data_IF_832343059682
#
_entry.id   IF_832343059682
#
_cell.length_a   1.000
_cell.length_b   1.000
_cell.length_c   1.000
_cell.angle_alpha   90.00
_cell.angle_beta   90.00
_cell.angle_gamma   90.00
#
_symmetry.space_group_name_H-M   'P 1'
#
loop_
_entity.id
_entity.type
_entity.pdbx_description
1 polymer ?
#
# COMPACT_ATOMS: atom_id res chain seq x y z
N UNK A 1 1.51 -25.32 -61.17
CA UNK A 1 0.96 -25.07 -59.86
C UNK A 1 2.19 -24.75 -59.13
N UNK A 2 2.20 -23.76 -58.35
CA UNK A 2 1.36 -23.70 -56.99
C UNK A 2 1.87 -24.55 -55.80
N UNK A 3 2.92 -24.48 -55.00
CA UNK A 3 2.96 -23.70 -53.86
C UNK A 3 3.94 -23.75 -52.61
N UNK A 4 4.94 -22.29 -52.80
CA UNK A 4 5.11 -21.91 -51.10
C UNK A 4 5.63 -23.19 -50.24
N UNK A 5 7.01 -22.45 -50.01
CA UNK A 5 7.69 -22.59 -48.63
C UNK A 5 7.42 -21.70 -47.79
N UNK A 6 7.12 -21.37 -46.38
CA UNK A 6 6.36 -20.56 -45.70
C UNK A 6 8.26 -20.00 -44.72
N UNK A 7 8.27 -18.87 -45.28
CA UNK A 7 9.71 -18.27 -44.01
C UNK A 7 8.53 -17.38 -43.82
N UNK A 8 8.49 -17.79 -41.86
CA UNK A 8 8.13 -16.70 -40.94
C UNK A 8 8.94 -15.35 -40.88
N UNK A 9 8.26 -14.40 -40.80
CA UNK A 9 8.76 -13.31 -40.36
C UNK A 9 7.54 -12.65 -39.39
N UNK A 10 8.46 -12.26 -37.98
CA UNK A 10 7.83 -11.91 -36.86
C UNK A 10 7.68 -10.68 -37.15
N UNK A 11 5.92 -10.35 -36.77
CA UNK A 11 5.81 -8.84 -36.64
C UNK A 11 5.83 -8.26 -35.74
N UNK A 12 7.24 -7.34 -35.34
CA UNK A 12 7.64 -6.76 -34.35
C UNK A 12 6.63 -5.31 -34.57
N UNK A 13 6.83 -4.83 -33.95
CA UNK A 13 6.55 -2.86 -33.57
C UNK A 13 4.69 -2.65 -34.49
N UNK A 14 3.95 -2.55 -33.89
CA UNK A 14 3.25 -1.40 -34.59
C UNK A 14 3.69 -0.13 -34.25
N UNK A 15 3.72 0.53 -35.58
CA UNK A 15 4.30 1.67 -36.46
C UNK A 15 3.06 2.91 -35.00
N UNK A 16 3.26 3.45 -34.46
CA UNK A 16 2.93 4.74 -34.12
C UNK A 16 2.22 5.79 -35.48
N UNK A 17 1.07 5.21 -36.16
CA UNK A 17 1.34 6.14 -37.26
C UNK A 17 0.29 7.60 -36.54
N UNK A 18 1.23 8.48 -36.44
CA UNK A 18 0.15 9.46 -36.15
C UNK A 18 -0.02 10.17 -37.46
N UNK A 19 -1.06 10.09 -37.87
CA UNK A 19 -1.64 10.93 -39.05
C UNK A 19 -0.62 11.77 -39.64
N UNK A 20 -0.38 10.98 -41.38
CA UNK A 20 -0.15 11.76 -42.45
C UNK A 20 -0.78 12.77 -42.59
N UNK A 21 -0.22 13.93 -42.68
CA UNK A 21 -0.95 15.24 -43.12
C UNK A 21 -0.57 16.57 -42.66
N UNK A 22 0.13 16.85 -41.58
CA UNK A 22 0.76 17.78 -40.48
C UNK A 22 1.81 17.54 -40.41
N UNK A 23 3.03 18.52 -40.77
CA UNK A 23 4.44 18.81 -40.42
C UNK A 23 4.63 17.66 -39.21
N UNK A 24 5.38 16.41 -39.17
CA UNK A 24 5.72 15.67 -38.29
C UNK A 24 6.12 15.87 -37.23
N UNK A 25 5.26 16.88 -36.09
CA UNK A 25 5.74 17.26 -34.61
C UNK A 25 6.72 16.46 -34.37
N UNK A 26 8.22 16.30 -34.25
CA UNK A 26 8.64 15.37 -33.50
C UNK A 26 8.68 14.97 -32.01
N UNK A 27 8.72 14.18 -31.14
CA UNK A 27 8.51 14.02 -29.71
C UNK A 27 9.30 14.89 -29.28
N UNK A 28 10.77 14.76 -29.51
CA UNK A 28 11.84 15.91 -29.24
C UNK A 28 12.49 16.48 -30.39
N UNK A 29 12.18 17.81 -30.11
CA UNK A 29 13.19 18.07 -31.82
C UNK A 29 14.50 17.87 -32.23
N UNK A 30 14.48 17.85 -32.92
CA UNK A 30 16.65 17.50 -33.58
C UNK A 30 16.75 15.77 -32.89
N UNK A 31 15.80 14.97 -32.38
CA UNK A 31 15.87 13.68 -32.37
C UNK A 31 14.77 12.60 -32.99
N UNK A 32 15.56 11.37 -33.42
CA UNK A 32 14.31 10.22 -33.95
C UNK A 32 13.33 10.05 -32.66
N UNK A 33 12.24 9.37 -33.04
CA UNK A 33 10.73 9.05 -31.93
C UNK A 33 11.55 8.20 -31.49
N UNK A 34 11.85 7.31 -31.93
CA UNK A 34 12.50 5.87 -30.65
C UNK A 34 13.17 6.38 -30.02
N UNK A 35 14.33 7.17 -30.06
CA UNK A 35 15.04 7.62 -29.15
C UNK A 35 14.53 8.45 -27.71
N UNK A 36 13.30 9.10 -28.42
CA UNK A 36 12.37 10.13 -28.03
C UNK A 36 11.65 9.57 -26.85
N UNK A 37 11.22 8.20 -27.10
CA UNK A 37 10.27 7.63 -26.69
C UNK A 37 11.08 6.92 -25.59
N UNK A 38 12.43 6.18 -25.73
CA UNK A 38 13.14 5.41 -24.81
C UNK A 38 13.76 6.57 -23.46
N UNK A 39 14.12 7.94 -23.93
CA UNK A 39 14.26 9.17 -23.03
C UNK A 39 12.98 9.40 -22.05
N UNK A 40 11.73 9.27 -22.66
CA UNK A 40 10.76 9.69 -21.86
C UNK A 40 10.20 8.42 -20.90
N UNK A 41 10.70 7.24 -21.43
CA UNK A 41 9.84 5.84 -20.94
C UNK A 41 11.54 5.91 -19.58
N UNK A 42 12.31 6.22 -19.52
CA UNK A 42 13.09 6.11 -18.38
C UNK A 42 13.11 6.85 -17.30
N UNK A 43 12.45 8.30 -17.23
CA UNK A 43 12.32 9.10 -16.30
C UNK A 43 11.31 8.83 -15.01
N UNK A 44 11.59 9.67 -14.06
CA UNK A 44 11.26 9.28 -13.10
C UNK A 44 9.52 9.26 -13.11
N UNK A 45 8.67 8.98 -11.90
CA UNK A 45 7.34 8.84 -11.81
C UNK A 45 6.68 10.37 -12.01
N UNK A 46 7.47 11.07 -11.34
CA UNK A 46 7.19 12.13 -10.93
C UNK A 46 7.38 13.37 -12.36
N UNK A 47 8.85 13.21 -12.89
CA UNK A 47 9.33 13.88 -14.23
C UNK A 47 7.81 13.61 -15.21
N UNK A 48 7.55 11.89 -15.35
CA UNK A 48 6.74 11.70 -16.37
C UNK A 48 5.32 11.97 -16.05
N UNK A 49 4.82 12.32 -14.84
CA UNK A 49 3.48 12.63 -14.19
C UNK A 49 3.25 14.39 -14.90
N UNK A 50 4.56 14.74 -14.49
CA UNK A 50 4.79 16.69 -14.82
C UNK A 50 4.68 16.79 -16.75
N UNK A 51 5.65 15.64 -17.83
CA UNK A 51 5.46 16.08 -18.89
C UNK A 51 3.77 15.44 -19.23
N UNK A 52 2.97 14.66 -19.07
CA UNK A 52 1.69 14.39 -19.38
C UNK A 52 0.89 15.24 -19.11
N UNK A 53 0.41 16.89 -18.63
CA UNK A 53 0.47 18.15 -18.97
C UNK A 53 0.97 19.28 -20.15
N UNK A 54 1.77 19.05 -20.47
CA UNK A 54 2.41 19.81 -21.42
C UNK A 54 2.52 19.66 -22.98
N UNK A 55 2.48 18.02 -23.29
CA UNK A 55 2.38 18.07 -25.20
C UNK A 55 0.93 16.63 -25.75
N UNK A 56 0.10 16.72 -26.29
CA UNK A 56 -0.77 15.57 -26.05
C UNK A 56 0.39 14.60 -27.10
N UNK A 57 1.59 14.85 -27.62
CA UNK A 57 1.78 13.29 -28.11
C UNK A 57 2.84 13.13 -27.11
N UNK A 58 3.55 13.46 -26.14
CA UNK A 58 4.28 12.65 -24.54
C UNK A 58 2.86 12.23 -23.40
N UNK A 59 1.74 12.90 -23.70
CA UNK A 59 0.84 12.31 -22.63
C UNK A 59 0.54 10.82 -23.46
N UNK A 60 0.17 11.23 -24.57
CA UNK A 60 -0.57 9.96 -25.30
C UNK A 60 1.24 8.92 -25.24
N UNK A 61 2.43 9.38 -25.46
CA UNK A 61 3.62 7.94 -25.14
C UNK A 61 3.39 7.81 -23.79
N UNK A 62 3.06 8.45 -22.75
CA UNK A 62 2.93 7.94 -21.59
C UNK A 62 1.31 7.31 -20.88
N UNK A 63 1.29 7.55 -21.70
CA UNK A 63 -0.07 7.05 -21.07
C UNK A 63 0.29 5.30 -20.73
N UNK A 64 -0.92 4.31 -20.38
CA UNK A 64 -0.74 3.23 -19.87
C UNK A 64 -0.52 2.46 -21.22
N UNK A 65 -1.11 2.59 -21.95
CA UNK A 65 -1.66 1.74 -23.23
C UNK A 65 -0.13 1.49 -24.22
N UNK A 66 0.63 2.45 -24.18
CA UNK A 66 1.98 2.73 -24.73
C UNK A 66 2.89 2.31 -24.04
N UNK A 67 2.99 3.28 -23.32
CA UNK A 67 4.62 2.96 -21.98
C UNK A 67 4.71 1.40 -21.66
N UNK A 68 3.37 0.97 -20.73
CA UNK A 68 3.91 -0.34 -20.58
C UNK A 68 4.23 -1.60 -21.21
N UNK A 69 3.80 -1.36 -22.61
CA UNK A 69 4.20 -2.40 -23.62
C UNK A 69 6.21 -2.04 -24.11
N UNK A 70 5.89 -0.44 -24.32
CA UNK A 70 7.16 0.22 -24.60
C UNK A 70 8.61 -0.39 -23.46
N UNK A 71 8.21 -0.45 -22.27
CA UNK A 71 8.88 -1.08 -20.97
C UNK A 71 9.25 -2.33 -20.87
N UNK A 72 8.51 -3.08 -21.50
CA UNK A 72 7.87 -4.28 -21.74
C UNK A 72 9.42 -4.66 -22.80
N UNK A 73 8.74 -4.27 -23.72
CA UNK A 73 10.28 -4.04 -25.24
C UNK A 73 11.68 -3.97 -24.60
N UNK A 74 11.35 -2.81 -24.19
CA UNK A 74 12.75 -2.40 -23.62
C UNK A 74 13.27 -3.40 -22.09
N UNK A 75 12.71 -4.61 -21.56
CA UNK A 75 13.35 -5.52 -20.50
C UNK A 75 13.55 -4.42 -19.30
N UNK A 76 12.68 -3.29 -19.22
CA UNK A 76 12.90 -2.51 -18.00
C UNK A 76 12.37 -3.36 -16.76
N UNK A 77 12.86 -3.24 -15.43
CA UNK A 77 12.04 -3.65 -14.39
C UNK A 77 11.18 -2.74 -14.15
N UNK A 78 10.15 -3.69 -13.18
CA UNK A 78 8.66 -2.65 -12.94
C UNK A 78 9.19 -1.70 -11.82
N UNK A 79 8.25 -0.80 -11.92
CA UNK A 79 8.56 0.35 -10.76
C UNK A 79 7.31 0.25 -9.70
N UNK A 80 7.67 -0.27 -8.85
CA UNK A 80 7.24 -0.14 -7.60
C UNK A 80 7.59 1.67 -6.92
N UNK A 81 5.66 1.98 -6.55
CA UNK A 81 6.28 3.44 -5.78
C UNK A 81 5.83 2.97 -4.24
N UNK A 82 6.66 3.53 -3.28
CA UNK A 82 6.01 3.90 -2.26
C UNK A 82 4.90 5.18 -2.14
N UNK A 83 4.27 4.62 -1.12
CA UNK A 83 3.34 5.49 -0.94
C UNK A 83 3.19 5.83 0.87
N UNK A 84 3.67 6.77 0.87
CA UNK A 84 3.32 7.10 2.93
C UNK A 84 1.69 8.14 2.87
N UNK A 85 1.42 7.98 3.85
CA UNK A 85 0.09 8.80 4.44
C UNK A 85 0.37 9.27 5.31
N UNK A 86 1.31 10.32 5.29
CA UNK A 86 1.77 10.71 7.11
C UNK A 86 1.05 11.01 8.35
N UNK A 87 -0.60 10.95 8.14
CA UNK A 87 -1.86 11.07 9.41
C UNK A 87 -2.68 11.58 8.23
N UNK A 88 -3.60 11.72 8.63
CA UNK A 88 -4.82 12.06 8.35
C UNK A 88 -4.82 13.06 7.04
N UNK A 89 -5.14 11.80 5.74
CA UNK A 89 -5.01 12.05 4.42
C UNK A 89 -5.89 13.58 3.96
N UNK A 90 -7.25 13.96 4.60
CA UNK A 90 -7.66 15.22 4.73
C UNK A 90 -6.70 16.72 4.79
N UNK A 91 -5.89 16.31 5.66
CA UNK A 91 -5.56 17.18 6.46
C UNK A 91 -4.00 17.46 5.86
N UNK A 92 -3.11 16.29 5.12
CA UNK A 92 -1.42 16.10 5.06
C UNK A 92 -1.86 15.34 3.69
N UNK A 93 -0.92 16.23 2.83
CA UNK A 93 -1.08 15.46 1.63
C UNK A 93 -0.19 14.20 1.75
N UNK A 94 -0.70 12.94 1.00
CA UNK A 94 -0.08 11.87 0.68
C UNK A 94 0.97 11.67 0.00
N UNK A 95 2.33 11.34 -0.15
CA UNK A 95 3.34 11.27 -0.51
C UNK A 95 3.98 10.06 -0.91
N UNK A 96 4.01 10.14 -2.89
CA UNK A 96 5.15 9.27 -3.20
C UNK A 96 6.38 9.01 -3.26
N UNK A 97 6.87 7.82 -3.35
CA UNK A 97 8.44 7.80 -3.33
C UNK A 97 8.85 6.78 -4.59
N UNK A 98 9.59 6.95 -5.38
CA UNK A 98 10.22 6.05 -6.12
C UNK A 98 11.41 5.35 -5.52
N UNK A 99 11.64 4.62 -4.91
CA UNK A 99 13.18 3.88 -4.47
C UNK A 99 14.39 3.78 -5.50
N UNK A 100 14.27 3.77 -6.72
CA UNK A 100 15.17 3.43 -7.36
C UNK A 100 15.81 5.55 -7.71
N UNK A 101 15.01 6.53 -7.13
CA UNK A 101 14.70 7.72 -6.98
C UNK A 101 14.67 8.30 -6.01
N UNK A 102 15.43 8.24 -4.71
CA UNK A 102 15.29 8.54 -3.45
C UNK A 102 15.11 9.87 -3.10
N UNK A 103 15.71 10.86 -4.01
CA UNK A 103 15.23 12.24 -3.83
C UNK A 103 13.68 12.81 -4.55
N UNK A 104 13.24 11.95 -5.34
CA UNK A 104 12.13 12.43 -5.94
C UNK A 104 10.53 11.95 -5.50
N UNK A 105 10.45 12.84 -4.14
CA UNK A 105 8.95 13.03 -3.68
C UNK A 105 8.36 13.58 -4.57
N UNK A 106 7.08 13.07 -4.77
CA UNK A 106 5.76 13.41 -5.13
C UNK A 106 4.43 13.67 -4.03
N UNK A 107 4.21 15.06 -4.36
CA UNK A 107 2.76 14.51 -3.21
C UNK A 107 1.95 14.87 -4.38
N UNK A 108 0.79 13.69 -3.79
CA UNK A 108 -0.61 13.84 -4.18
C UNK A 108 -1.60 14.49 -3.14
N UNK A 109 -2.75 15.42 -3.83
CA UNK A 109 -3.82 16.00 -3.49
C UNK A 109 -4.00 14.87 -1.97
N UNK A 110 -4.54 16.24 -1.25
CA UNK A 110 -5.57 15.76 0.10
C UNK A 110 -6.77 15.43 -0.14
N UNK A 111 -6.78 14.51 0.12
CA UNK A 111 -8.23 13.71 0.39
C UNK A 111 -8.94 14.82 0.41
N UNK A 112 -10.44 14.77 0.07
CA UNK A 112 -11.71 15.65 0.28
C UNK A 112 -11.87 16.04 1.50
N UNK A 113 -12.00 17.42 2.54
CA UNK A 113 -12.29 17.30 3.81
C UNK A 113 -13.32 17.32 3.96
N UNK A 114 -13.95 17.39 5.59
CA UNK A 114 -15.24 17.35 5.61
C UNK A 114 -15.49 18.17 6.72
N UNK A 115 -16.12 19.45 6.90
CA UNK A 115 -16.05 20.47 7.94
C UNK A 115 -16.83 19.11 9.60
N UNK A 116 -17.82 18.46 9.58
CA UNK A 116 -18.29 17.58 10.38
C UNK A 116 -17.33 16.32 10.88
N UNK A 117 -16.69 15.76 10.04
CA UNK A 117 -15.53 14.51 10.58
C UNK A 117 -14.66 14.77 10.49
N UNK A 118 -13.62 14.95 11.81
CA UNK A 118 -12.05 15.06 11.73
C UNK A 118 -11.50 13.80 12.43
N UNK A 119 -9.61 13.65 12.31
CA UNK A 119 -9.34 13.11 12.84
C UNK A 119 -9.78 11.69 12.24
N UNK A 120 -9.17 11.33 11.02
CA UNK A 120 -9.68 10.16 10.31
C UNK A 120 -7.99 9.17 10.74
N UNK A 121 -7.92 7.97 11.19
CA UNK A 121 -7.26 7.19 11.52
C UNK A 121 -7.18 6.00 11.10
N UNK A 122 -6.50 5.13 11.26
CA UNK A 122 -6.84 3.63 11.23
C UNK A 122 -7.98 3.16 9.75
N UNK A 123 -7.58 3.98 8.51
CA UNK A 123 -8.13 3.81 7.42
C UNK A 123 -7.16 2.36 6.61
N UNK A 124 -7.27 2.04 5.92
CA UNK A 124 -6.76 1.06 5.05
C UNK A 124 -6.53 1.82 3.55
N UNK A 125 -5.09 1.57 3.29
CA UNK A 125 -4.68 2.36 1.81
C UNK A 125 -3.73 1.13 1.46
N UNK A 126 -4.07 0.83 -0.08
CA UNK A 126 -3.46 -0.15 -0.94
C UNK A 126 -3.70 0.36 -2.64
N UNK A 127 -3.44 -0.23 -3.04
CA UNK A 127 -3.26 -0.22 -4.63
C UNK A 127 -3.42 -1.54 -5.49
N UNK A 128 -4.55 -1.08 -6.33
CA UNK A 128 -4.98 -2.12 -7.26
C UNK A 128 -4.33 -1.71 -8.16
N UNK A 129 -2.71 -2.57 -8.80
CA UNK A 129 -2.24 -1.36 -10.02
C UNK A 129 -1.96 -0.13 -9.51
N UNK A 130 -2.46 0.33 -10.75
CA UNK A 130 -2.14 1.97 -10.65
C UNK A 130 -2.99 3.01 -10.06
N UNK A 131 -4.39 2.03 -9.31
CA UNK A 131 -4.99 2.92 -8.74
C UNK A 131 -4.70 2.93 -7.33
N UNK A 132 -4.66 4.10 -6.55
CA UNK A 132 -4.61 4.20 -4.75
C UNK A 132 -6.27 4.08 -4.33
N UNK A 133 -6.17 3.59 -3.31
CA UNK A 133 -7.34 3.37 -2.90
C UNK A 133 -7.19 3.68 -1.09
N UNK A 134 -8.08 4.51 -0.67
CA UNK A 134 -8.14 4.77 0.69
C UNK A 134 -9.28 4.67 1.21
N UNK A 135 -9.85 3.30 2.16
CA UNK A 135 -10.96 2.88 2.68
C UNK A 135 -11.14 2.85 4.00
N UNK A 136 -12.39 3.30 4.60
CA UNK A 136 -12.80 3.37 5.68
C UNK A 136 -11.87 4.29 6.89
N UNK A 137 -11.88 3.64 7.87
CA UNK A 137 -11.09 4.39 9.23
C UNK A 137 -12.30 4.53 10.12
N UNK A 138 -11.14 5.07 11.31
CA UNK A 138 -12.08 5.32 12.60
C UNK A 138 -11.96 7.27 12.45
N UNK A 139 -13.22 8.03 12.53
CA UNK A 139 -13.04 9.32 12.78
C UNK A 139 -14.26 10.24 13.89
N UNK A 140 -13.75 11.21 13.90
CA UNK A 140 -14.98 11.72 15.12
C UNK A 140 -16.29 13.04 14.67
N UNK A 141 -16.99 12.86 15.40
CA UNK A 141 -18.12 13.76 14.45
C UNK A 141 -18.33 14.87 15.49
N UNK A 142 -18.16 16.19 14.78
CA UNK A 142 -18.41 17.23 15.35
C UNK A 142 -19.66 17.30 15.77
N UNK A 143 -20.82 16.85 15.46
CA UNK A 143 -22.03 16.98 15.54
C UNK A 143 -22.94 15.30 16.60
N UNK A 144 -21.64 14.78 17.16
CA UNK A 144 -22.10 13.97 17.78
C UNK A 144 -22.07 14.39 19.47
N UNK A 145 -22.93 13.51 20.21
CA UNK A 145 -23.14 13.64 22.08
C UNK A 145 -23.08 12.20 22.05
N UNK A 146 -22.17 12.09 23.63
CA UNK A 146 -20.94 12.84 23.68
C UNK A 146 -20.22 12.95 22.77
N UNK A 147 -19.20 14.05 22.63
CA UNK A 147 -18.42 14.52 21.52
C UNK A 147 -17.00 13.41 21.99
N UNK A 148 -16.42 13.08 21.27
CA UNK A 148 -15.26 12.50 21.39
C UNK A 148 -15.55 10.56 20.78
N UNK A 149 -16.88 10.20 20.87
CA UNK A 149 -17.02 8.95 20.47
C UNK A 149 -16.33 8.60 18.81
N UNK A 150 -15.61 7.53 18.83
CA UNK A 150 -14.91 7.25 17.79
C UNK A 150 -15.92 6.72 16.81
N UNK A 151 -16.21 6.81 15.68
CA UNK A 151 -17.27 6.26 14.36
C UNK A 151 -16.53 5.71 13.51
N UNK A 152 -16.92 4.63 13.03
CA UNK A 152 -16.24 4.10 11.94
C UNK A 152 -16.90 4.83 10.50
N UNK A 153 -15.40 4.39 9.62
CA UNK A 153 -16.32 5.43 8.28
C UNK A 153 -16.69 4.20 7.33
N UNK A 154 -17.34 4.39 6.42
CA UNK A 154 -17.35 3.46 5.05
C UNK A 154 -17.48 4.08 3.74
N UNK A 155 -16.45 5.39 3.81
CA UNK A 155 -16.13 6.36 3.11
C UNK A 155 -14.72 5.30 2.30
N UNK A 156 -15.36 5.59 0.88
CA UNK A 156 -13.98 5.00 -0.13
C UNK A 156 -13.59 5.80 -1.11
N UNK A 157 -12.51 6.47 -1.05
CA UNK A 157 -11.57 7.18 -2.36
C UNK A 157 -10.37 6.35 -3.19
N UNK A 158 -10.69 6.64 -4.64
CA UNK A 158 -9.85 6.29 -5.35
C UNK A 158 -8.72 7.42 -5.68
N UNK A 159 -7.75 7.13 -6.55
CA UNK A 159 -6.68 7.95 -7.26
C UNK A 159 -6.03 7.13 -8.34
N UNK A 160 -6.23 7.87 -9.32
CA UNK A 160 -5.64 6.84 -10.61
C UNK A 160 -4.14 8.22 -11.05
N UNK A 161 -2.94 7.18 -11.01
CA UNK A 161 -1.92 7.99 -10.66
C UNK A 161 -1.18 8.19 -12.70
N UNK A 162 -2.04 7.82 -13.62
CA UNK A 162 -1.40 8.27 -14.66
C UNK A 162 -2.47 8.80 -15.37
N UNK A 163 -3.73 9.78 -14.70
CA UNK A 163 -4.19 11.14 -15.16
C UNK A 163 -2.95 12.02 -14.79
N UNK A 164 -2.74 13.01 -15.80
CA UNK A 164 -2.22 14.30 -15.82
C UNK A 164 -2.25 15.32 -14.68
N UNK A 165 -3.56 15.40 -13.99
CA UNK A 165 -3.98 15.82 -12.96
C UNK A 165 -4.72 14.83 -12.02
N UNK A 166 -3.78 14.61 -10.98
CA UNK A 166 -4.41 13.34 -9.96
C UNK A 166 -5.53 14.04 -8.88
N UNK A 167 -6.31 13.50 -9.01
CA UNK A 167 -7.57 14.04 -8.19
C UNK A 167 -8.17 12.61 -7.38
N UNK A 168 -8.45 12.34 -6.09
CA UNK A 168 -9.20 11.74 -5.60
C UNK A 168 -10.65 11.88 -5.75
N UNK A 169 -11.25 10.87 -6.26
CA UNK A 169 -13.12 10.27 -6.55
C UNK A 169 -13.47 9.65 -5.52
N UNK A 170 -14.56 9.80 -5.02
CA UNK A 170 -15.32 8.82 -4.12
C UNK A 170 -15.84 7.63 -4.83
N UNK A 171 -16.16 6.70 -4.52
CA UNK A 171 -16.76 5.63 -5.07
C UNK A 171 -17.93 4.92 -3.82
N UNK A 172 -18.90 4.33 -4.56
CA UNK A 172 -19.54 3.77 -3.09
C UNK A 172 -18.99 3.02 -2.13
N UNK A 173 -20.00 3.66 -0.97
CA UNK A 173 -19.27 3.31 0.16
C UNK A 173 -19.57 1.53 0.67
N UNK A 174 -19.10 1.09 1.14
CA UNK A 174 -18.72 0.39 2.12
C UNK A 174 -20.40 -0.11 3.04
N UNK A 175 -20.51 -1.28 2.46
CA UNK A 175 -21.43 -1.95 3.15
C UNK A 175 -21.99 -1.87 4.59
N UNK A 176 -20.65 -2.12 5.48
CA UNK A 176 -20.22 -1.93 6.49
C UNK A 176 -19.13 -1.14 6.91
N UNK A 177 -19.41 0.39 7.34
CA UNK A 177 -18.32 1.22 8.37
C UNK A 177 -17.41 0.59 9.19
N UNK A 178 -16.08 0.57 8.80
CA UNK A 178 -14.92 -0.02 9.53
C UNK A 178 -13.38 0.58 9.43
N UNK A 179 -13.17 0.70 10.58
CA UNK A 179 -11.48 1.63 10.32
C UNK A 179 -10.92 -0.05 11.05
N UNK A 180 -9.31 -0.06 11.06
CA UNK A 180 -8.51 -1.33 11.65
C UNK A 180 -8.90 -2.48 11.14
N UNK A 181 -8.89 -2.92 9.33
CA UNK A 181 -9.62 -3.83 9.11
C UNK A 181 -8.11 -4.34 8.12
N UNK A 182 -8.62 -6.01 7.67
CA UNK A 182 -7.77 -6.48 6.63
C UNK A 182 -8.69 -6.19 5.29
N UNK A 183 -7.52 -6.20 4.68
CA UNK A 183 -7.77 -6.07 3.29
C UNK A 183 -6.53 -6.12 2.50
N UNK A 184 -7.18 -6.63 0.93
CA UNK A 184 -6.86 -6.92 -0.35
C UNK A 184 -6.77 -6.59 -1.49
N UNK A 185 -6.19 -7.05 -2.24
CA UNK A 185 -6.60 -6.81 -3.73
C UNK A 185 -6.86 -7.95 -4.26
N UNK A 186 -8.02 -8.09 -4.92
CA UNK A 186 -8.85 -9.13 -5.56
C UNK A 186 -8.26 -9.48 -6.66
N UNK A 187 -7.67 -10.92 -7.23
CA UNK A 187 -7.69 -11.18 -8.39
C UNK A 187 -8.07 -10.70 -9.80
N UNK A 188 -9.26 -10.65 -9.84
CA UNK A 188 -10.32 -9.82 -10.69
C UNK A 188 -10.20 -8.51 -10.89
N UNK A 189 -9.61 -7.83 -10.10
CA UNK A 189 -9.46 -6.21 -10.12
C UNK A 189 -10.75 -6.12 -9.07
N UNK A 190 -10.08 -5.56 -8.09
CA UNK A 190 -11.17 -5.43 -6.80
C UNK A 190 -10.72 -4.93 -5.40
N UNK A 191 -10.65 -4.82 -4.68
CA UNK A 191 -10.59 -4.99 -3.33
C UNK A 191 -11.73 -6.24 -2.03
N UNK A 192 -11.01 -7.00 -1.27
CA UNK A 192 -11.74 -7.66 -0.57
C UNK A 192 -11.33 -7.01 0.88
N UNK A 193 -12.54 -7.01 1.79
CA UNK A 193 -12.00 -6.59 3.17
C UNK A 193 -13.11 -7.58 3.97
N UNK A 194 -12.26 -7.50 5.56
CA UNK A 194 -12.80 -8.60 6.28
C UNK A 194 -12.42 -7.47 7.85
N UNK A 195 -13.51 -7.85 8.88
CA UNK A 195 -13.38 -7.19 10.04
C UNK A 195 -12.77 -5.57 10.47
N UNK A 196 -12.68 -5.61 11.60
CA UNK A 196 -12.36 -4.13 12.23
C UNK A 196 -13.06 -3.38 13.11
N UNK A 197 -13.58 -2.30 13.01
CA UNK A 197 -14.18 -1.86 13.81
C UNK A 197 -14.26 -0.11 13.95
N UNK A 198 -14.57 0.28 15.38
CA UNK A 198 -14.23 2.32 14.83
C UNK A 198 -13.58 2.30 16.27
N UNK A 199 -12.72 1.86 16.71
CA UNK A 199 -11.31 2.28 17.57
C UNK A 199 -10.77 3.33 16.95
N UNK A 200 -10.43 4.25 17.92
CA UNK A 200 -9.47 5.81 17.18
C UNK A 200 -8.11 5.49 17.95
N UNK A 201 -6.52 5.91 17.64
CA UNK A 201 -5.93 5.97 18.40
C UNK A 201 -5.34 7.37 19.65
N UNK A 202 -5.93 8.17 19.60
CA UNK A 202 -6.69 8.79 20.62
C UNK A 202 -7.68 8.50 21.78
N UNK A 203 -8.66 7.56 21.54
CA UNK A 203 -8.99 6.47 22.33
C UNK A 203 -9.24 5.40 21.99
N UNK A 204 -8.24 4.75 22.90
CA UNK A 204 -7.82 3.13 21.88
C UNK A 204 -8.79 2.26 22.57
N UNK A 205 -9.56 2.47 23.93
CA UNK A 205 -9.85 1.46 24.46
C UNK A 205 -11.59 1.88 24.12
N UNK A 206 -12.07 2.42 23.14
CA UNK A 206 -13.45 2.46 23.36
C UNK A 206 -13.67 2.17 21.41
N UNK A 207 -14.82 1.48 21.06
CA UNK A 207 -14.84 0.73 19.83
C UNK A 207 -15.36 -0.25 19.62
N UNK A 208 -16.43 -0.39 18.56
CA UNK A 208 -17.12 -1.49 17.99
C UNK A 208 -15.95 -2.51 16.71
N UNK A 209 -16.68 -3.48 17.20
CA UNK A 209 -16.03 -4.64 16.13
C UNK A 209 -16.69 -5.42 15.17
N UNK A 210 -16.36 -5.84 14.29
CA UNK A 210 -17.07 -7.19 12.99
C UNK A 210 -16.52 -7.99 12.79
N UNK A 211 -17.37 -9.13 12.58
CA UNK A 211 -16.83 -10.40 11.81
C UNK A 211 -17.51 -10.08 10.19
N UNK A 212 -18.14 -9.05 9.65
CA UNK A 212 -17.75 -8.77 8.18
C UNK A 212 -16.96 -8.98 7.48
N UNK A 213 -17.58 -9.58 5.97
CA UNK A 213 -16.58 -9.86 5.01
C UNK A 213 -17.53 -8.91 3.62
N UNK A 214 -16.78 -7.99 3.16
CA UNK A 214 -17.17 -7.49 2.03
C UNK A 214 -15.99 -7.93 0.78
N UNK A 215 -16.44 -7.59 -0.84
CA UNK A 215 -15.60 -7.70 -1.62
C UNK A 215 -16.72 -6.13 -2.78
N UNK A 216 -15.60 -5.87 -3.07
CA UNK A 216 -15.29 -4.81 -4.06
C UNK A 216 -15.39 -5.07 -5.30
N UNK A 217 -16.62 -5.22 -6.06
CA UNK A 217 -16.15 -5.28 -7.86
C UNK A 217 -16.06 -4.18 -8.56
N UNK A 218 -14.75 -4.01 -9.25
CA UNK A 218 -14.84 -2.50 -10.05
C UNK A 218 -15.02 -2.53 -11.31
N UNK A 219 -15.97 -3.95 -11.82
CA UNK A 219 -16.14 -3.32 -13.00
C UNK A 219 -17.65 -3.54 -12.94
N UNK A 220 -18.47 -3.40 -12.30
CA UNK A 220 -20.00 -2.85 -11.66
C UNK A 220 -19.89 -1.92 -10.91
N UNK A 221 -18.78 -1.77 -10.22
CA UNK A 221 -18.48 -0.61 -8.59
C UNK A 221 -19.25 -0.55 -8.26
N UNK A 222 -19.87 -2.03 -7.34
CA UNK A 222 -20.68 -2.11 -6.27
C UNK A 222 -19.84 -2.99 -5.37
N UNK A 223 -20.19 -3.24 -4.34
CA UNK A 223 -20.19 -3.55 -2.72
C UNK A 223 -20.85 -4.99 -2.80
N UNK A 224 -20.66 -6.33 -2.29
CA UNK A 224 -20.97 -7.11 -2.07
C UNK A 224 -21.00 -7.77 -0.90
N UNK A 225 -21.65 -8.30 -0.47
CA UNK A 225 -21.35 -9.29 1.41
C UNK A 225 -20.73 -10.23 0.88
N UNK A 226 -19.82 -10.70 1.52
CA UNK A 226 -19.22 -12.40 1.91
C UNK A 226 -19.78 -13.12 2.79
N UNK A 227 -19.12 -14.48 3.10
CA UNK A 227 -19.01 -14.94 4.33
C UNK A 227 -18.85 -14.36 5.28
N UNK A 228 -19.43 -14.34 6.88
CA UNK A 228 -18.61 -13.61 7.70
C UNK A 228 -17.77 -14.40 8.40
N UNK A 229 -16.59 -14.08 8.65
CA UNK A 229 -15.38 -14.47 9.67
C UNK A 229 -16.14 -15.27 11.14
N UNK A 230 -15.33 -16.40 11.59
CA UNK A 230 -15.85 -17.15 12.18
C UNK A 230 -16.16 -16.32 13.61
N UNK A 231 -14.80 -15.17 13.55
CA UNK A 231 -15.04 -14.37 14.94
C UNK A 231 -14.51 -12.95 14.35
N UNK A 232 -15.20 -12.09 15.62
CA UNK A 232 -15.15 -10.48 15.33
C UNK A 232 -13.63 -10.34 15.19
N UNK A 233 -13.04 -9.44 14.79
CA UNK A 233 -11.78 -8.63 15.21
C UNK A 233 -11.38 -7.83 14.39
N UNK A 234 -10.68 -6.74 14.93
CA UNK A 234 -10.07 -5.59 14.48
C UNK A 234 -8.51 -5.63 14.51
N UNK A 235 -7.64 -4.67 13.90
CA UNK A 235 -6.51 -4.54 13.39
C UNK A 235 -5.55 -5.47 13.07
N UNK A 236 -6.64 -6.40 12.27
CA UNK A 236 -6.03 -7.48 11.61
C UNK A 236 -5.49 -7.21 10.30
N UNK A 237 -4.20 -8.08 9.45
CA UNK A 237 -3.62 -8.07 8.71
C UNK A 237 -4.53 -8.63 7.69
N UNK A 238 -4.41 -8.17 6.38
CA UNK A 238 -5.62 -8.86 5.00
C UNK A 238 -4.05 -9.03 4.11
N UNK A 239 -4.10 -10.10 3.83
CA UNK A 239 -3.41 -10.60 2.46
C UNK A 239 -4.22 -11.88 1.35
N UNK A 240 -3.59 -11.61 0.08
CA UNK A 240 -4.31 -13.35 -0.57
C UNK A 240 -3.20 -14.30 -1.19
N UNK A 241 -3.00 -15.02 -0.39
CA UNK A 241 -2.34 -16.36 -0.15
C UNK A 241 -2.33 -17.23 -1.89
N UNK A 242 -1.84 -17.41 -2.64
CA UNK A 242 -2.05 -18.12 -3.70
C UNK A 242 -2.12 -20.09 -3.64
N UNK A 243 -2.77 -20.77 -3.97
CA UNK A 243 -2.74 -22.12 -3.85
C UNK A 243 -2.78 -22.64 -2.39
N UNK A 244 -2.76 -22.01 -1.65
CA UNK A 244 -2.64 -22.70 0.05
C UNK A 244 -4.10 -22.99 0.72
N UNK A 245 -4.88 -22.73 -0.23
CA UNK A 245 -6.18 -23.48 0.23
C UNK A 245 -6.33 -25.08 -0.19
N UNK A 246 -7.59 -25.30 0.86
CA UNK A 246 -7.87 -26.74 -0.40
C UNK A 246 -8.03 -27.17 -1.45
N UNK A 247 -7.81 -28.18 -1.81
CA UNK A 247 -7.63 -27.94 -3.43
C UNK A 247 -6.97 -27.23 -4.34
N UNK A 248 -6.08 -26.66 -3.68
CA UNK A 248 -5.22 -24.97 -4.58
C UNK A 248 -6.07 -24.22 -4.72
N UNK A 249 -6.69 -23.96 -3.80
CA UNK A 249 -7.57 -22.65 -3.84
C UNK A 249 -6.87 -21.15 -3.39
N UNK A 250 -6.77 -20.13 -4.19
CA UNK A 250 -6.19 -18.79 -3.53
C UNK A 250 -7.43 -18.74 -2.23
N UNK A 251 -6.94 -18.21 -1.66
CA UNK A 251 -7.36 -17.74 0.26
C UNK A 251 -7.08 -16.21 0.63
N UNK A 252 -8.18 -15.89 0.87
CA UNK A 252 -7.79 -14.16 1.27
C UNK A 252 -7.66 -14.50 3.33
N UNK A 253 -6.23 -14.16 4.09
CA UNK A 253 -6.00 -14.22 5.05
C UNK A 253 -6.59 -13.02 6.16
N UNK A 254 -6.62 -13.20 6.94
CA UNK A 254 -6.93 -12.95 7.84
C UNK A 254 -5.96 -12.60 9.09
N UNK A 255 -5.05 -12.13 9.60
CA UNK A 255 -4.27 -12.47 10.13
C UNK A 255 -4.08 -11.51 12.02
N UNK A 256 -3.98 -12.61 12.73
CA UNK A 256 -4.06 -11.67 14.05
C UNK A 256 -4.94 -10.54 14.60
N UNK A 257 -4.77 -9.37 14.85
CA UNK A 257 -5.43 -8.42 15.48
C UNK A 257 -5.75 -9.11 17.05
N UNK A 258 -7.17 -8.21 17.26
CA UNK A 258 -7.75 -8.63 18.71
C UNK A 258 -9.19 -8.83 18.75
N UNK A 259 -9.98 -10.06 19.49
CA UNK A 259 -10.97 -9.68 20.00
C UNK A 259 -12.28 -10.22 20.67
N UNK A 260 -11.31 -8.98 21.78
CA UNK A 260 -11.81 -8.89 23.30
C UNK A 260 -10.83 -7.86 23.87
N UNK A 261 -11.11 -7.34 25.10
CA UNK A 261 -10.73 -7.31 26.53
C UNK A 261 -10.91 -7.74 27.32
N UNK A 262 -9.82 -7.24 27.86
CA UNK A 262 -9.83 -7.80 29.62
C UNK A 262 -9.53 -6.10 30.33
N UNK A 263 -9.75 -6.22 31.85
CA UNK A 263 -9.39 -4.95 32.99
C UNK A 263 -8.36 -5.67 33.30
N UNK A 264 -7.32 -5.04 33.55
CA UNK A 264 -6.04 -4.96 34.56
C UNK A 264 -6.58 -3.98 35.60
N UNK A 265 -6.70 -4.70 36.78
CA UNK A 265 -7.18 -4.21 38.05
C UNK A 265 -8.38 -3.56 38.32
N UNK A 266 -9.11 -3.97 37.01
CA UNK A 266 -10.97 -3.86 36.79
C UNK A 266 -10.78 -2.17 36.03
N UNK A 267 -9.58 -1.30 35.33
CA UNK A 267 -9.72 -0.24 35.41
C UNK A 267 -8.93 0.01 34.54
N UNK A 268 -7.77 -0.55 33.87
CA UNK A 268 -7.08 -0.18 32.67
C UNK A 268 -7.38 -1.65 31.49
N UNK A 269 -7.86 -1.38 30.44
CA UNK A 269 -8.40 -1.81 29.06
C UNK A 269 -7.05 -2.94 28.62
N UNK A 270 -7.11 -4.06 28.18
CA UNK A 270 -5.94 -4.72 27.96
C UNK A 270 -7.09 -5.67 26.74
N UNK A 271 -6.01 -5.44 25.96
CA UNK A 271 -6.84 -5.97 24.59
C UNK A 271 -6.22 -7.36 24.58
N UNK A 272 -7.19 -8.51 23.94
CA UNK A 272 -7.03 -9.94 23.96
C UNK A 272 -6.70 -10.08 22.37
N UNK A 273 -5.54 -9.96 22.48
CA UNK A 273 -4.60 -10.12 20.72
C UNK A 273 -5.13 -11.54 20.30
N UNK A 274 -5.40 -11.55 19.19
CA UNK A 274 -5.47 -12.70 18.50
C UNK A 274 -3.84 -13.45 18.18
N UNK A 275 -4.40 -14.90 18.21
CA UNK A 275 -2.57 -15.42 17.58
C UNK A 275 -2.77 -16.52 16.64
N UNK A 276 -3.73 -16.61 16.23
CA UNK A 276 -4.28 -17.15 14.93
C UNK A 276 -4.43 -16.59 13.81
N UNK A 277 -5.38 -17.27 12.42
CA UNK A 277 -5.40 -16.62 11.49
C UNK A 277 -6.60 -17.46 10.93
N UNK A 278 -7.36 -16.61 10.02
CA UNK A 278 -8.37 -17.53 9.38
C UNK A 278 -8.24 -17.28 8.01
N UNK A 279 -9.05 -17.87 7.45
CA UNK A 279 -8.21 -17.91 5.67
C UNK A 279 -10.26 -17.89 4.49
N UNK A 280 -10.13 -17.47 3.96
CA UNK A 280 -11.14 -17.66 3.18
C UNK A 280 -10.90 -18.09 1.90
N UNK A 281 -11.56 -19.05 1.29
CA UNK A 281 -11.28 -19.16 0.02
C UNK A 281 -12.18 -18.91 -1.10
N UNK A 282 -11.21 -18.37 -2.04
CA UNK A 282 -11.89 -17.65 -2.83
C UNK A 282 -12.84 -17.84 -3.86
N UNK A 283 -12.67 -18.78 -3.85
CA UNK A 283 -13.61 -19.90 -4.62
C UNK A 283 -15.07 -20.50 -4.20
N UNK A 284 -14.25 -20.87 -2.90
CA UNK A 284 -15.49 -21.98 -2.48
C UNK A 284 -15.96 -21.00 -1.42
N UNK A 285 -15.73 -19.80 -1.29
CA UNK A 285 -16.73 -18.99 -0.28
C UNK A 285 -16.81 -18.76 0.68
N UNK A 286 -15.46 -20.05 1.61
CA UNK A 286 -15.98 -20.57 2.66
C UNK A 286 -14.98 -20.33 3.79
N UNK A 287 -14.74 -19.37 4.72
CA UNK A 287 -13.78 -19.61 5.63
C UNK A 287 -13.10 -20.75 6.55
N UNK A 288 -11.65 -21.27 6.67
CA UNK A 288 -11.40 -21.91 7.70
C UNK A 288 -10.24 -21.03 8.50
N UNK A 289 -10.20 -22.01 9.52
CA UNK A 289 -9.21 -21.71 10.84
C UNK A 289 -7.94 -22.52 10.62
N UNK A 290 -7.00 -21.24 10.45
CA UNK A 290 -5.63 -22.17 10.32
C UNK A 290 -4.95 -22.34 11.82
N UNK A 291 -5.79 -21.69 12.87
CA UNK A 291 -5.23 -22.15 14.42
C UNK A 291 -3.87 -21.33 14.78
N UNK A 292 -3.51 -21.36 16.08
CA UNK A 292 -2.33 -20.22 16.40
C UNK A 292 -1.11 -20.52 15.74
N UNK A 293 -0.56 -19.70 14.94
CA UNK A 293 0.58 -19.41 14.44
C UNK A 293 1.97 -19.17 15.61
N UNK A 294 1.91 -19.17 16.96
CA UNK A 294 2.57 -19.06 17.64
C UNK A 294 2.15 -19.04 19.06
N UNK A 295 3.24 -19.75 20.13
CA UNK A 295 2.83 -20.14 21.25
C UNK A 295 2.71 -19.48 22.59
N UNK A 296 1.94 -19.78 23.61
CA UNK A 296 1.83 -18.79 24.43
C UNK A 296 3.09 -18.18 25.15
N UNK A 297 2.87 -16.67 25.66
CA UNK A 297 4.23 -16.16 25.88
C UNK A 297 5.52 -16.00 24.62
N UNK A 298 5.07 -16.55 23.91
CA UNK A 298 5.74 -16.35 22.47
C UNK A 298 5.91 -14.65 22.13
N UNK A 299 4.95 -14.75 21.63
CA UNK A 299 4.54 -12.89 21.68
C UNK A 299 3.25 -12.48 21.58
N UNK A 300 3.14 -11.21 22.09
CA UNK A 300 2.05 -10.63 22.69
C UNK A 300 1.26 -9.99 21.76
N UNK A 301 1.71 -9.81 20.61
CA UNK A 301 0.78 -9.79 19.60
C UNK A 301 1.30 -9.52 18.00
N UNK A 302 0.64 -9.82 17.05
CA UNK A 302 1.19 -9.42 15.58
C UNK A 302 1.85 -8.31 15.26
N UNK A 303 3.46 -8.17 14.84
CA UNK A 303 3.81 -6.74 14.53
C UNK A 303 3.51 -6.73 13.24
N UNK A 304 4.08 -5.45 12.54
CA UNK A 304 3.60 -4.64 10.93
C UNK A 304 3.98 -5.81 10.56
N UNK A 305 3.39 -6.09 9.33
CA UNK A 305 3.43 -7.55 8.27
C UNK A 305 3.85 -6.65 6.37
N UNK A 306 4.92 -7.26 6.12
CA UNK A 306 5.14 -7.02 4.63
C UNK A 306 4.72 -8.52 3.89
N UNK A 307 3.74 -8.50 3.20
CA UNK A 307 3.66 -9.41 1.52
C UNK A 307 4.49 -9.10 0.82
N UNK A 308 5.76 -10.29 0.20
CA UNK A 308 5.96 -10.08 -1.22
C UNK A 308 5.53 -10.89 -2.19
N UNK A 309 4.83 -10.38 -3.26
CA UNK A 309 4.06 -10.45 -4.47
C UNK A 309 5.43 -11.02 -5.25
N UNK A 310 4.92 -12.07 -5.91
CA UNK A 310 5.49 -12.24 -7.14
C UNK A 310 5.22 -11.69 -8.66
N UNK A 311 5.70 -11.84 -9.61
CA UNK A 311 5.52 -11.30 -10.60
C UNK A 311 3.45 -11.10 -11.59
N UNK A 312 3.30 -12.29 -10.75
CA UNK A 312 1.65 -12.27 -11.40
C UNK A 312 0.90 -11.34 -10.18
N UNK A 313 1.49 -10.40 -9.12
CA UNK A 313 0.74 -10.05 -7.87
C UNK A 313 0.64 -11.07 -6.98
N UNK A 314 0.77 -12.55 -6.67
CA UNK A 314 0.51 -13.20 -5.76
C UNK A 314 1.52 -13.27 -4.47
N UNK A 315 0.60 -13.13 -3.46
CA UNK A 315 2.17 -13.23 -2.02
C UNK A 315 2.67 -14.51 -2.46
N UNK A 316 3.72 -14.65 -2.32
CA UNK A 316 4.78 -16.02 -2.13
C UNK A 316 5.55 -16.05 -0.64
N UNK A 317 5.19 -14.77 0.02
CA UNK A 317 6.34 -14.72 0.72
C UNK A 317 5.57 -13.68 1.82
N UNK A 318 5.10 -13.63 3.21
CA UNK A 318 4.50 -12.78 4.34
C UNK A 318 5.98 -12.85 5.41
N UNK A 319 6.15 -11.62 5.82
CA UNK A 319 7.01 -11.28 6.62
C UNK A 319 6.50 -10.65 7.77
N UNK A 320 6.92 -10.81 9.15
CA UNK A 320 6.63 -10.01 10.21
C UNK A 320 7.96 -9.14 10.81
N UNK A 321 7.98 -7.94 10.94
CA UNK A 321 9.15 -7.08 11.90
C UNK A 321 8.24 -7.25 13.37
N UNK A 322 9.19 -7.97 14.34
CA UNK A 322 8.49 -8.28 15.77
C UNK A 322 9.85 -7.50 16.69
N UNK A 323 9.76 -6.33 16.84
CA UNK A 323 11.10 -5.72 17.79
C UNK A 323 12.10 -5.11 17.13
N UNK A 324 13.23 -6.17 16.95
CA UNK A 324 14.02 -6.00 15.87
C UNK A 324 14.65 -7.35 14.92
N UNK A 325 14.19 -7.88 14.86
CA UNK A 325 13.82 -9.32 14.00
C UNK A 325 12.67 -9.34 12.91
N UNK A 326 13.47 -9.48 11.87
CA UNK A 326 12.23 -10.09 10.74
C UNK A 326 12.05 -11.27 11.02
N UNK A 327 10.71 -11.84 10.51
CA UNK A 327 10.40 -13.29 10.58
C UNK A 327 9.34 -13.52 9.44
N UNK A 328 9.54 -14.53 8.87
CA UNK A 328 8.83 -15.31 7.86
C UNK A 328 8.25 -16.43 8.27
N UNK A 329 6.95 -16.10 7.61
CA UNK A 329 5.22 -17.27 7.81
C UNK A 329 6.49 -18.56 6.98
N UNK A 330 6.26 -19.36 7.46
CA UNK A 330 6.06 -20.60 7.25
C UNK A 330 4.47 -20.97 6.87
N UNK A 331 3.68 -21.30 6.02
CA UNK A 331 2.29 -21.68 5.48
C UNK A 331 2.35 -23.43 6.19
N UNK A 332 3.71 -24.05 5.99
CA UNK A 332 3.15 -25.30 5.86
C UNK A 332 2.98 -25.79 7.47
N UNK A 333 3.98 -25.11 8.22
CA UNK A 333 4.19 -25.71 9.85
C UNK A 333 3.20 -24.03 10.39
N UNK A 334 2.87 -23.61 9.68
CA UNK A 334 1.65 -22.47 10.25
C UNK A 334 2.71 -21.89 11.30
N UNK A 335 3.80 -21.19 11.20
CA UNK A 335 5.03 -20.87 12.33
C UNK A 335 5.71 -19.66 11.60
N UNK A 336 5.83 -18.85 12.62
CA UNK A 336 7.08 -17.75 12.46
C UNK A 336 8.02 -18.14 12.39
N UNK A 337 9.09 -18.04 11.50
CA UNK A 337 10.45 -18.61 11.71
C UNK A 337 11.34 -17.15 11.41
N UNK A 338 12.71 -16.98 12.28
CA UNK A 338 13.72 -15.79 12.18
C UNK A 338 14.50 -15.95 11.10
N UNK A 339 14.25 -14.71 10.30
CA UNK A 339 14.65 -14.54 8.78
C UNK A 339 15.97 -13.86 8.90
N UNK A 340 15.90 -13.02 9.88
CA UNK A 340 16.82 -11.37 9.80
C UNK A 340 16.86 -10.69 11.03
N UNK A 341 17.78 -10.05 11.61
CA UNK A 341 18.12 -8.96 12.05
C UNK A 341 18.21 -7.61 11.83
N UNK A 342 17.72 -6.55 11.85
CA UNK A 342 17.31 -5.20 11.64
C UNK A 342 19.06 -4.81 12.17
N UNK A 343 20.18 -4.11 10.95
CA UNK A 343 21.17 -3.80 11.10
C UNK A 343 21.29 -2.60 12.24
N UNK A 344 20.57 -1.05 12.27
CA UNK A 344 20.74 -0.45 13.42
C UNK A 344 19.24 -0.50 13.74
N UNK A 345 19.46 -0.58 15.49
CA UNK A 345 18.48 -0.63 16.42
C UNK A 345 17.56 0.19 16.13
N UNK A 346 15.82 -0.24 15.93
CA UNK A 346 14.85 0.69 16.02
C UNK A 346 14.53 1.57 17.55
N UNK A 347 14.68 2.83 17.59
CA UNK A 347 14.64 3.11 19.02
C UNK A 347 13.08 2.60 19.56
N UNK A 348 13.18 2.31 21.26
CA UNK A 348 12.07 1.43 22.04
C UNK A 348 10.98 2.35 22.17
N UNK A 349 11.24 3.64 22.03
CA UNK A 349 10.19 5.02 21.64
C UNK A 349 9.74 5.22 20.30
N UNK A 350 9.84 4.64 19.27
CA UNK A 350 9.68 4.90 17.93
C UNK A 350 8.75 3.79 16.85
N UNK A 351 7.44 4.17 16.84
CA UNK A 351 7.05 3.43 16.11
C UNK A 351 8.03 3.69 14.21
N UNK A 352 7.95 2.22 13.44
CA UNK A 352 8.23 1.50 12.55
C UNK A 352 7.19 1.68 11.30
N UNK A 353 7.67 2.02 10.08
CA UNK A 353 6.35 1.52 9.21
C UNK A 353 7.86 0.14 8.69
N UNK A 354 6.32 -0.59 7.74
CA UNK A 354 7.01 -1.86 7.49
C UNK A 354 6.25 -2.40 6.35
N UNK A 355 7.06 -2.15 5.03
CA UNK A 355 6.62 -3.07 3.25
C UNK A 355 7.46 -3.40 2.89
N UNK A 356 6.72 -3.96 1.97
CA UNK A 356 7.73 -4.32 0.89
C UNK A 356 7.23 -4.07 -0.50
N UNK A 357 8.75 -3.36 -1.00
CA UNK A 357 8.60 -2.91 -2.28
C UNK A 357 9.63 -3.51 -3.10
N UNK A 358 8.97 -3.78 -4.47
CA UNK A 358 10.53 -4.29 -5.63
C UNK A 358 10.96 -5.79 -5.00
N UNK A 359 10.53 -6.37 -3.94
CA UNK A 359 10.73 -7.77 -3.75
C UNK A 359 11.40 -7.68 -2.35
N UNK A 360 11.37 -6.46 -2.12
CA UNK A 360 12.36 -5.70 -1.14
C UNK A 360 11.73 -5.29 0.41
N UNK A 361 11.99 -5.77 1.40
CA UNK A 361 11.38 -5.23 2.63
C UNK A 361 11.99 -4.20 2.89
N UNK A 362 11.10 -2.75 3.51
CA UNK A 362 11.67 -1.45 3.92
C UNK A 362 11.19 -1.30 5.37
N UNK A 363 12.28 -1.34 5.93
CA UNK A 363 11.45 -0.67 7.91
C UNK A 363 12.31 0.57 7.38
N UNK A 364 11.61 1.68 7.76
CA UNK A 364 11.05 2.95 8.05
C UNK A 364 11.28 3.44 9.71
N UNK A 365 11.92 4.73 9.22
CA UNK A 365 11.94 5.67 10.95
C UNK A 365 12.28 6.50 10.76
N UNK A 366 11.60 7.76 11.38
CA UNK A 366 11.48 9.29 10.98
C UNK A 366 12.29 9.81 12.38
N UNK A 367 13.52 10.50 11.43
CA UNK A 367 13.90 11.40 12.87
C UNK A 367 14.08 12.72 12.42
N UNK A 368 14.33 13.72 13.50
CA UNK A 368 14.98 14.98 13.24
C UNK A 368 15.82 15.44 13.18
N UNK A 369 16.91 15.82 11.93
CA UNK A 369 18.40 16.07 12.13
C UNK A 369 18.63 17.62 12.04
N UNK A 370 19.60 18.04 12.59
CA UNK A 370 19.95 19.48 12.81
C UNK A 370 20.19 20.10 11.45
N UNK A 371 19.95 20.88 10.66
CA UNK A 371 20.23 21.33 9.17
C UNK A 371 21.45 22.68 9.93
N UNK A 372 22.54 22.67 9.41
CA UNK A 372 23.61 23.96 9.97
C UNK A 372 22.72 25.18 8.99
N UNK A 373 22.62 26.32 9.23
CA UNK A 373 21.39 27.75 8.71
C UNK A 373 23.10 28.65 7.97
N UNK A 374 22.90 28.55 7.14
CA UNK A 374 23.58 29.59 6.34
C UNK A 374 23.47 31.19 5.98
N UNK A 375 23.22 31.66 7.39
CA UNK A 375 23.40 33.04 7.75
C UNK A 375 23.36 33.58 8.57
N UNK A 376 23.72 34.93 8.77
CA UNK A 376 23.91 35.73 10.51
C UNK A 376 22.95 35.62 11.05
N UNK A 377 22.14 34.88 11.44
CA UNK A 377 20.85 34.95 12.14
C UNK A 377 20.97 33.05 12.16
N UNK A 378 21.15 32.77 13.28
CA UNK A 378 21.30 31.48 13.93
C UNK A 378 20.21 31.33 14.60
N UNK A 379 18.90 30.43 13.89
CA UNK A 379 17.77 29.27 13.98
C UNK A 379 18.84 28.00 13.28
N UNK A 380 18.45 27.48 14.09
CA UNK A 380 18.99 25.84 13.98
C UNK A 380 17.77 25.37 13.10
N UNK A 381 17.66 25.21 11.64
CA UNK A 381 16.32 24.71 11.15
C UNK A 381 16.89 23.13 11.29
N UNK A 382 15.74 22.54 12.18
CA UNK A 382 15.53 21.00 11.60
C UNK A 382 14.63 20.76 10.41
N UNK A 383 15.70 19.28 10.04
CA UNK A 383 14.82 19.17 8.60
C UNK A 383 14.87 17.58 9.04
N UNK A 384 13.53 17.02 8.73
CA UNK A 384 12.83 15.53 8.67
C UNK A 384 14.05 14.98 7.79
N UNK A 385 14.42 13.66 8.68
CA UNK A 385 14.98 12.67 7.96
C UNK A 385 14.40 11.32 7.42
N UNK A 386 13.58 10.45 6.78
CA UNK A 386 13.21 9.15 6.63
C UNK A 386 14.13 8.40 6.46
N UNK A 387 14.77 7.36 7.37
CA UNK A 387 15.88 6.02 6.90
C UNK A 387 15.00 5.09 6.88
N UNK A 388 15.51 4.52 5.16
CA UNK A 388 14.79 2.96 5.20
C UNK A 388 16.13 2.08 5.45
N UNK A 389 16.00 1.29 6.31
CA UNK A 389 16.52 -0.42 6.37
C UNK A 389 16.10 -0.95 5.49
N UNK A 390 16.86 -1.59 4.06
CA UNK A 390 16.12 -2.44 2.74
C UNK A 390 17.06 -3.75 2.97
N UNK A 391 16.25 -4.79 3.23
CA UNK A 391 16.64 -6.23 3.45
C UNK A 391 16.17 -6.57 2.33
N UNK A 392 16.93 -7.50 1.50
CA UNK A 392 16.98 -8.30 0.72
C UNK A 392 16.87 -9.25 0.60
N UNK A 393 15.71 -10.74 0.90
CA UNK A 393 15.49 -11.48 1.04
C UNK A 393 16.02 -12.90 0.65
N UNK A 394 16.49 -12.88 -0.93
CA UNK A 394 17.19 -13.53 -2.25
C UNK A 394 18.46 -13.35 -1.70
N UNK A 395 19.53 -12.24 -1.56
CA UNK A 395 20.86 -12.10 -1.13
C UNK A 395 21.04 -12.10 0.15
N UNK A 396 19.90 -11.87 0.96
CA UNK A 396 19.94 -11.83 2.66
C UNK A 396 20.96 -10.76 3.31
N UNK A 397 21.03 -9.37 2.28
CA UNK A 397 21.52 -8.10 2.69
C UNK A 397 21.04 -7.32 2.84
N UNK A 398 21.78 -6.67 3.59
CA UNK A 398 20.89 -5.20 3.88
C UNK A 398 21.78 -3.77 3.45
N UNK A 399 20.68 -3.02 3.09
CA UNK A 399 21.54 -1.40 2.83
C UNK A 399 20.33 -0.52 3.60
N UNK A 400 20.90 0.94 3.75
CA UNK A 400 20.44 1.83 4.25
C UNK A 400 20.61 2.94 3.19
N UNK A 401 19.17 3.79 2.91
CA UNK A 401 19.36 4.76 2.45
C UNK A 401 18.72 6.26 3.28
N UNK A 402 18.74 6.97 3.35
CA UNK A 402 18.54 8.07 4.24
C UNK A 402 17.94 9.32 3.10
N UNK A 403 16.53 9.57 2.98
CA UNK A 403 15.84 10.42 2.35
C UNK A 403 15.60 12.13 3.35
N UNK A 404 14.82 12.55 2.59
CA UNK A 404 14.29 14.07 3.21
C UNK A 404 12.99 14.35 2.40
N UNK A 405 11.67 13.51 3.07
CA UNK A 405 10.90 14.04 2.59
C UNK A 405 10.07 15.17 2.42
N UNK A 406 9.02 15.92 1.67
CA UNK A 406 8.66 17.65 1.92
C UNK A 406 7.64 17.42 2.95
N UNK A 407 7.42 17.29 3.94
CA UNK A 407 6.69 16.98 4.77
C UNK A 407 7.44 17.54 6.35
N UNK A 408 6.80 18.68 7.36
CA UNK A 408 6.94 19.25 8.00
C UNK A 408 7.39 18.76 9.33
N UNK A 409 6.31 17.87 10.01
CA UNK A 409 6.07 16.95 10.75
C UNK A 409 6.63 15.82 11.03
N UNK A 410 7.12 15.25 12.10
CA UNK A 410 7.69 13.97 12.30
C UNK A 410 6.26 13.08 11.48
N UNK A 411 7.04 11.85 11.74
CA UNK A 411 5.15 10.96 10.88
C UNK A 411 5.24 10.17 12.27
N UNK A 412 4.34 9.99 12.45
CA UNK A 412 4.44 9.09 13.74
C UNK A 412 3.29 7.73 12.97
N UNK A 413 4.08 5.77 12.95
CA UNK A 413 4.03 5.04 12.64
C UNK A 413 2.91 4.28 12.41
N UNK A 414 2.25 4.79 14.15
CA UNK A 414 1.05 4.09 14.88
C UNK A 414 -0.16 4.57 13.63
N UNK A 415 0.01 5.72 13.48
CA UNK A 415 -1.35 6.70 12.76
C UNK A 415 -0.96 6.73 11.22
N UNK A 416 0.22 6.32 10.81
CA UNK A 416 0.57 6.82 9.26
C UNK A 416 0.23 5.26 8.57
N UNK A 417 0.11 5.64 7.27
CA UNK A 417 -0.18 4.25 5.96
C UNK A 417 0.49 4.38 5.36
N UNK A 418 1.07 3.22 5.01
CA UNK A 418 1.85 2.68 3.88
C UNK A 418 1.28 1.72 2.86
N UNK A 419 1.20 1.92 1.51
CA UNK A 419 0.89 1.21 0.52
C UNK A 419 1.89 1.15 -0.98
N UNK A 420 2.50 0.36 -1.55
CA UNK A 420 3.28 -0.16 -2.67
C UNK A 420 2.38 -0.12 -3.80
N UNK A 421 2.74 0.86 -4.75
CA UNK A 421 1.96 1.14 -6.12
C UNK A 421 2.92 0.11 -7.35
N UNK A 422 2.34 -0.03 -8.01
CA UNK A 422 2.82 -1.19 -9.17
C UNK A 422 2.27 -0.30 -10.41
N UNK A 423 3.21 0.12 -11.34
CA UNK A 423 2.74 1.58 -12.35
C UNK A 423 3.04 0.69 -13.78
#
# INVERSE_FOLDING_TARGET
MASSSSSGRGRVAGTLALRRGSVSASLIPGLPDDVAAVILCLLTFPDQSRLRATSRAWRLLLSVATLLPLRRSLRLPRRHLLCLFPTDPSLASPILLDPAAPTAWWPLPPLPCSPQLYGLANFAALAVGRHLYVLGGSCFDARSFPLGHPSPSAAVYWLDLARARHSWERLPDMLVPRGSFACASAQTGGVIVAGGGSRHPTFPSNGSRTSSTEWYDAATRSWHVAAAMPRERAECVGFVAHGTGDGGEDEFWVMGGYDGYTTVGGVVPNDLYCRDAVALGLWSGKWREIGSMWEEGERHRLGPVAALSADDGRVTEVYMLDGHDVFRYDFTANRWLKEATVRRKIPNTESCGFISVNGELYVLTCSKVPVEGSGSWRQMKEKLALEFQVYNPGTKKWRVLTTHPPVHAPIDFRSAALCTVEL
#
